data_IF_707368096054
#
_entry.id   IF_707368096054
#
_cell.length_a   1.000
_cell.length_b   1.000
_cell.length_c   1.000
_cell.angle_alpha   90.00
_cell.angle_beta   90.00
_cell.angle_gamma   90.00
#
_symmetry.space_group_name_H-M   'P 1'
#
loop_
_entity.id
_entity.type
_entity.pdbx_description
1 polymer ?
#
# COMPACT_ATOMS: atom_id res chain seq x y z
N UNK A 1 -8.94 -43.81 -31.84
CA UNK A 1 -9.60 -42.81 -31.38
C UNK A 1 -8.98 -42.61 -30.04
N UNK A 2 -8.20 -41.51 -29.93
CA UNK A 2 -8.05 -40.72 -28.42
C UNK A 2 -8.78 -40.05 -27.90
N UNK A 3 -8.98 -40.45 -26.73
CA UNK A 3 -10.11 -39.80 -25.91
C UNK A 3 -9.90 -38.65 -25.29
N UNK A 4 -10.04 -37.40 -25.96
CA UNK A 4 -9.86 -35.93 -25.49
C UNK A 4 -9.96 -35.96 -23.69
N UNK A 5 -9.35 -35.28 -23.38
CA UNK A 5 -8.89 -35.04 -21.90
C UNK A 5 -10.01 -33.81 -21.36
N UNK A 6 -11.19 -34.52 -20.68
CA UNK A 6 -12.16 -33.64 -19.86
C UNK A 6 -11.19 -32.64 -19.13
N UNK A 7 -11.78 -30.88 -19.53
CA UNK A 7 -11.06 -30.13 -18.27
C UNK A 7 -11.71 -30.05 -16.76
N UNK A 8 -10.47 -30.64 -16.00
CA UNK A 8 -10.63 -30.11 -14.73
C UNK A 8 -11.03 -28.73 -14.43
N UNK A 9 -12.22 -28.18 -14.08
CA UNK A 9 -12.28 -26.66 -13.75
C UNK A 9 -11.28 -26.66 -12.49
N UNK A 10 -10.89 -25.65 -12.46
CA UNK A 10 -9.14 -25.11 -11.35
C UNK A 10 -10.07 -24.33 -10.78
N UNK A 11 -10.83 -24.03 -9.43
CA UNK A 11 -11.66 -23.22 -9.04
C UNK A 11 -10.51 -22.53 -8.01
N UNK A 12 -9.75 -21.61 -8.69
CA UNK A 12 -8.74 -20.66 -8.27
C UNK A 12 -9.61 -19.75 -7.14
N UNK A 13 -10.00 -19.87 -5.74
CA UNK A 13 -10.34 -19.68 -4.80
C UNK A 13 -10.04 -17.88 -4.34
N UNK A 14 -9.38 -17.58 -5.12
CA UNK A 14 -8.89 -15.95 -4.49
C UNK A 14 -9.95 -15.15 -3.61
N UNK A 15 -10.95 -15.57 -3.11
CA UNK A 15 -11.42 -14.63 -2.18
C UNK A 15 -11.35 -14.55 -0.75
N UNK A 16 -10.19 -14.07 -0.39
CA UNK A 16 -10.53 -13.50 0.67
C UNK A 16 -11.08 -12.51 0.95
N UNK A 17 -11.96 -12.64 2.65
CA UNK A 17 -13.16 -11.49 2.58
C UNK A 17 -13.11 -10.44 2.80
N UNK A 18 -13.42 -9.78 2.20
CA UNK A 18 -13.72 -8.17 1.76
C UNK A 18 -13.67 -7.74 3.51
N UNK A 19 -12.28 -7.59 3.97
CA UNK A 19 -12.09 -6.73 5.24
C UNK A 19 -11.38 -5.16 4.82
N UNK A 20 -12.23 -4.92 3.49
CA UNK A 20 -11.92 -3.66 3.12
C UNK A 20 -13.00 -2.66 3.50
N UNK A 21 -12.39 -1.35 3.27
CA UNK A 21 -12.98 0.02 3.92
C UNK A 21 -13.80 0.10 5.69
N UNK A 22 -12.74 -0.73 6.89
CA UNK A 22 -13.47 -0.68 7.96
C UNK A 22 -13.01 0.37 8.79
N UNK A 23 -11.81 1.02 8.17
CA UNK A 23 -10.65 1.63 8.47
C UNK A 23 -9.29 1.41 9.48
N UNK A 24 -9.21 -0.03 9.62
CA UNK A 24 -8.37 -1.17 9.99
C UNK A 24 -6.54 -0.41 9.02
N UNK A 25 -7.01 0.10 7.76
CA UNK A 25 -5.75 0.48 7.26
C UNK A 25 -5.30 1.94 7.69
N UNK A 26 -6.06 2.80 8.10
CA UNK A 26 -6.32 3.98 8.43
C UNK A 26 -5.38 4.12 9.78
N UNK A 27 -6.02 3.01 10.83
CA UNK A 27 -5.80 2.86 12.31
C UNK A 27 -3.91 2.13 12.49
N UNK A 28 -4.00 1.07 11.40
CA UNK A 28 -2.60 0.62 11.28
C UNK A 28 -1.53 1.47 11.13
N UNK A 29 -1.87 2.50 10.04
CA UNK A 29 -1.12 3.55 8.91
C UNK A 29 -0.88 4.64 10.55
N UNK A 30 -1.94 4.71 11.41
CA UNK A 30 -1.24 6.35 12.08
C UNK A 30 -0.91 5.38 13.38
N UNK A 31 -1.03 4.29 13.83
CA UNK A 31 -0.05 3.41 14.67
C UNK A 31 1.22 3.49 14.77
N UNK A 32 1.49 3.39 13.26
CA UNK A 32 2.85 3.19 12.59
C UNK A 32 3.53 4.47 12.59
N UNK A 33 2.97 5.28 12.07
CA UNK A 33 3.30 6.68 12.14
C UNK A 33 3.54 7.41 13.63
N UNK A 34 2.60 6.95 14.61
CA UNK A 34 2.87 7.81 15.83
C UNK A 34 4.26 6.90 16.72
N UNK A 35 4.32 5.38 16.35
CA UNK A 35 5.45 4.45 16.86
C UNK A 35 6.76 5.37 16.05
N UNK A 36 7.11 5.56 14.94
CA UNK A 36 8.09 6.19 14.03
C UNK A 36 8.47 6.98 14.49
N UNK A 37 7.28 8.10 15.03
CA UNK A 37 7.73 9.84 15.70
C UNK A 37 8.16 8.89 16.92
N UNK A 38 8.08 8.18 18.24
CA UNK A 38 8.09 8.22 19.66
C UNK A 38 9.92 7.62 18.99
N UNK A 39 10.22 6.88 18.09
CA UNK A 39 11.33 6.19 17.91
C UNK A 39 12.81 7.44 17.33
N UNK A 40 12.17 9.19 17.33
CA UNK A 40 12.70 10.19 16.35
C UNK A 40 13.38 10.05 15.10
N UNK A 41 12.44 9.16 14.44
CA UNK A 41 12.95 8.76 12.92
C UNK A 41 12.38 9.56 11.77
N UNK A 42 13.15 9.82 11.01
CA UNK A 42 13.21 11.53 10.18
C UNK A 42 12.34 11.22 8.70
N UNK A 43 11.66 9.98 8.52
CA UNK A 43 11.00 9.00 7.75
C UNK A 43 10.62 7.53 7.52
N UNK A 44 9.14 8.05 7.09
CA UNK A 44 8.70 6.63 6.60
C UNK A 44 8.56 6.24 5.42
N UNK A 45 8.95 5.20 4.99
CA UNK A 45 8.49 4.88 3.36
C UNK A 45 7.75 3.60 3.58
N UNK A 46 6.92 3.11 2.32
CA UNK A 46 6.71 1.65 2.16
C UNK A 46 6.35 1.59 0.89
N UNK A 47 6.00 0.38 0.06
CA UNK A 47 6.14 0.14 -1.55
C UNK A 47 4.48 -0.25 -1.61
N UNK A 48 3.94 0.41 -2.67
CA UNK A 48 2.57 -0.55 -2.92
C UNK A 48 2.14 -0.89 -4.72
N UNK A 49 1.35 -1.32 -4.92
CA UNK A 49 1.44 -1.57 -6.07
C UNK A 49 0.16 -0.31 -6.76
N UNK A 50 0.58 -0.01 -7.69
CA UNK A 50 -0.25 1.00 -8.88
C UNK A 50 -2.02 0.64 -8.64
N UNK A 51 -1.80 -0.93 -8.99
CA UNK A 51 -3.08 -1.10 -9.04
C UNK A 51 -4.37 -1.11 -7.60
N UNK A 52 -3.53 -1.05 -6.47
CA UNK A 52 -4.07 -0.86 -5.33
C UNK A 52 -4.47 0.49 -4.43
N UNK A 53 -5.64 1.45 -5.67
CA UNK A 53 -5.61 2.31 -5.29
C UNK A 53 -6.11 3.15 -4.36
N UNK A 54 -7.05 1.65 -3.15
CA UNK A 54 -7.89 2.12 -2.46
C UNK A 54 -6.49 2.55 -0.76
N UNK A 55 -5.18 1.46 -1.44
CA UNK A 55 -4.55 1.97 -0.56
C UNK A 55 -3.28 3.13 -0.58
N UNK A 56 -3.05 3.25 -2.13
CA UNK A 56 -2.27 4.23 -2.60
C UNK A 56 -3.36 5.90 -2.26
N UNK A 57 -4.47 6.09 -1.93
CA UNK A 57 -5.35 6.54 -1.85
C UNK A 57 -5.58 7.23 -0.18
N UNK A 58 -5.09 6.34 0.27
CA UNK A 58 -4.91 6.34 1.93
C UNK A 58 -3.46 6.60 2.36
N UNK A 59 -2.42 5.85 1.52
CA UNK A 59 -1.22 6.56 1.76
C UNK A 59 -1.00 8.16 1.40
N UNK A 60 -1.23 8.79 0.16
CA UNK A 60 -1.53 10.37 -0.21
C UNK A 60 -2.12 10.93 0.80
N UNK A 61 -3.35 10.69 1.30
CA UNK A 61 -4.08 11.46 2.46
C UNK A 61 -3.66 11.47 3.58
N UNK A 62 -2.47 10.49 3.59
CA UNK A 62 -1.45 10.36 5.09
C UNK A 62 -0.53 11.49 4.44
N UNK A 63 -0.10 11.89 3.44
CA UNK A 63 0.83 13.14 3.56
C UNK A 63 2.07 12.16 2.81
N UNK A 64 2.16 10.96 2.45
CA UNK A 64 3.28 10.22 1.46
C UNK A 64 3.08 10.36 -0.09
N UNK A 65 4.54 10.71 -0.52
CA UNK A 65 4.86 11.25 -1.64
C UNK A 65 5.43 10.14 -2.73
N UNK A 66 5.37 10.02 -3.63
CA UNK A 66 6.51 9.23 -4.09
C UNK A 66 8.02 9.34 -4.43
N UNK A 67 8.58 8.39 -4.11
CA UNK A 67 10.09 8.81 -3.55
C UNK A 67 10.72 9.68 -5.46
N UNK A 68 11.20 9.91 -5.17
CA UNK A 68 11.76 11.25 -6.41
C UNK A 68 13.09 10.27 -7.35
N UNK A 69 13.06 9.46 -6.65
CA UNK A 69 14.17 8.34 -7.48
C UNK A 69 13.92 8.10 -8.63
N UNK A 70 14.90 7.91 -9.42
CA UNK A 70 15.24 8.02 -11.37
C UNK A 70 14.36 6.66 -11.64
N UNK A 71 13.68 5.74 -10.93
CA UNK A 71 13.10 4.20 -12.18
C UNK A 71 11.88 3.64 -11.59
N UNK A 72 10.95 5.06 -10.85
CA UNK A 72 9.44 4.04 -10.46
C UNK A 72 8.36 4.82 -11.83
N UNK A 73 7.83 4.14 -12.19
CA UNK A 73 6.15 3.97 -12.97
C UNK A 73 6.37 4.44 -14.57
N UNK A 74 6.83 3.65 -15.01
CA UNK A 74 6.70 3.24 -16.18
C UNK A 74 5.44 1.98 -16.06
N UNK A 75 6.11 0.80 -15.80
CA UNK A 75 5.12 -0.36 -15.33
C UNK A 75 4.39 -0.27 -14.35
N UNK A 76 3.37 -0.27 -14.61
CA UNK A 76 2.16 -0.36 -13.51
C UNK A 76 1.80 -2.07 -12.41
N UNK A 77 3.02 -2.86 -13.02
CA UNK A 77 3.42 -4.12 -12.41
C UNK A 77 4.61 -4.10 -11.28
N UNK A 78 5.12 -3.20 -11.46
CA UNK A 78 6.32 -2.16 -10.51
C UNK A 78 5.53 -2.12 -9.22
N UNK A 79 5.96 -2.12 -7.88
CA UNK A 79 5.57 -1.41 -6.88
C UNK A 79 6.62 0.14 -7.00
N UNK A 80 5.08 1.15 -6.22
CA UNK A 80 5.55 2.39 -6.29
C UNK A 80 5.86 2.60 -4.93
N UNK A 81 7.71 3.37 -4.53
CA UNK A 81 8.16 3.50 -3.34
C UNK A 81 7.33 5.11 -3.17
N UNK A 82 6.68 5.03 -2.12
CA UNK A 82 6.44 6.23 -1.10
C UNK A 82 6.52 6.35 -0.14
N UNK A 83 7.53 8.21 0.56
CA UNK A 83 7.88 8.60 1.39
C UNK A 83 7.16 9.55 2.10
N UNK A 84 7.54 9.44 3.03
CA UNK A 84 6.60 10.33 4.45
C UNK A 84 7.76 10.97 4.75
N UNK A 85 7.92 12.32 5.30
CA UNK A 85 8.73 12.67 5.99
C UNK A 85 7.95 13.02 7.01
N UNK A 86 8.93 12.96 8.74
CA UNK A 86 8.66 12.76 9.99
C UNK A 86 7.84 14.18 10.46
N UNK A 87 9.18 15.14 10.27
CA UNK A 87 9.02 16.56 10.60
C UNK A 87 7.79 17.21 9.80
N UNK A 88 7.04 16.51 8.44
CA UNK A 88 6.50 17.30 7.98
C UNK A 88 4.90 17.01 8.87
N UNK A 89 4.88 16.38 9.69
CA UNK A 89 3.31 15.69 10.40
C UNK A 89 3.50 16.86 12.11
N UNK A 90 4.15 18.14 12.04
CA UNK A 90 4.45 18.70 13.18
C UNK A 90 3.17 19.59 13.11
N UNK A 91 2.77 20.24 11.72
CA UNK A 91 1.93 21.03 11.15
C UNK A 91 0.48 20.84 11.79
N UNK A 92 0.20 19.52 11.80
CA UNK A 92 -1.70 19.02 11.75
C UNK A 92 -1.87 18.98 13.49
N UNK A 93 -1.00 18.90 14.11
CA UNK A 93 -1.76 18.57 15.75
C UNK A 93 -1.38 19.47 16.67
N UNK A 94 -0.48 20.87 16.42
CA UNK A 94 -0.72 21.99 16.91
C UNK A 94 -1.65 22.75 16.92
#
# INVERSE_FOLDING_TARGET
SLKEPTPTPYYTADRTPPFRRRGYGEQLLAAGLTWARDLGLESVSLDVFPANTAAVALYEAAGFRPASGDDAAADPSQALRLLLSVDSLQSRYD
#
